data_IF_314180945672
#
_entry.id   IF_314180945672
#
_cell.length_a   1.000
_cell.length_b   1.000
_cell.length_c   1.000
_cell.angle_alpha   90.00
_cell.angle_beta   90.00
_cell.angle_gamma   90.00
#
_symmetry.space_group_name_H-M   'P 1'
#
loop_
_entity.id
_entity.type
_entity.pdbx_description
1 polymer ?
#
# COMPACT_ATOMS: atom_id res chain seq x y z
N UNK A 1 18.03 -31.58 -28.01
CA UNK A 1 18.71 -31.30 -26.11
C UNK A 1 17.04 -31.39 -25.96
N UNK A 2 16.73 -33.03 -25.11
CA UNK A 2 15.69 -32.78 -24.38
C UNK A 2 16.19 -31.94 -23.13
N UNK A 3 15.94 -31.38 -22.52
CA UNK A 3 16.26 -30.75 -21.33
C UNK A 3 15.02 -31.50 -20.18
N UNK A 4 15.57 -32.39 -19.14
CA UNK A 4 14.89 -32.83 -18.22
C UNK A 4 14.77 -32.23 -17.16
N UNK A 5 13.76 -31.95 -17.03
CA UNK A 5 13.58 -31.20 -15.69
C UNK A 5 13.93 -31.80 -14.20
N UNK A 6 14.89 -32.27 -13.27
CA UNK A 6 15.25 -32.38 -12.06
C UNK A 6 15.38 -31.50 -11.13
N UNK A 7 13.25 -32.33 -10.48
CA UNK A 7 13.44 -31.18 -9.40
C UNK A 7 13.96 -31.83 -7.93
N UNK A 8 14.23 -33.11 -7.98
CA UNK A 8 14.48 -33.62 -7.00
C UNK A 8 15.93 -33.33 -6.03
N UNK A 9 16.77 -32.97 -7.50
CA UNK A 9 17.36 -31.83 -6.69
C UNK A 9 16.99 -30.56 -5.77
N UNK A 10 15.77 -30.44 -5.67
CA UNK A 10 15.38 -29.19 -5.07
C UNK A 10 14.91 -29.81 -3.44
N UNK A 11 14.97 -30.81 -3.30
CA UNK A 11 14.72 -31.27 -1.85
C UNK A 11 15.77 -31.12 -1.14
N UNK A 12 17.16 -31.65 -1.38
CA UNK A 12 17.79 -30.67 -0.20
C UNK A 12 17.83 -29.31 0.63
N UNK A 13 17.21 -28.12 -0.41
CA UNK A 13 16.75 -26.54 -0.48
C UNK A 13 15.65 -26.30 0.38
N UNK A 14 14.72 -27.16 1.09
CA UNK A 14 13.39 -27.53 1.39
C UNK A 14 13.12 -26.49 1.99
N UNK A 15 14.74 -26.83 3.78
CA UNK A 15 14.55 -25.23 4.55
C UNK A 15 14.61 -24.03 4.17
N UNK A 16 15.51 -23.78 3.03
CA UNK A 16 15.76 -22.16 2.86
C UNK A 16 14.81 -21.62 1.63
N UNK A 17 14.05 -22.65 1.03
CA UNK A 17 12.53 -22.63 0.26
C UNK A 17 11.44 -21.91 1.41
N UNK A 18 11.53 -22.77 2.34
CA UNK A 18 10.48 -22.44 4.06
C UNK A 18 10.39 -21.50 4.81
N UNK A 19 12.40 -20.94 4.50
CA UNK A 19 12.58 -19.58 4.92
C UNK A 19 12.59 -18.43 4.71
N UNK A 20 12.52 -18.41 3.05
CA UNK A 20 12.01 -17.29 1.80
C UNK A 20 10.33 -17.22 2.02
N UNK A 21 9.98 -18.34 2.11
CA UNK A 21 8.19 -18.45 2.52
C UNK A 21 7.98 -17.43 3.36
N UNK A 22 8.36 -17.71 4.61
CA UNK A 22 8.15 -16.86 5.49
C UNK A 22 8.37 -15.53 5.86
N UNK A 23 9.60 -14.66 5.17
CA UNK A 23 9.85 -13.75 4.64
C UNK A 23 9.18 -13.12 3.88
N UNK A 24 8.88 -13.77 3.08
CA UNK A 24 7.35 -13.31 1.86
C UNK A 24 6.49 -12.56 3.11
N UNK A 25 6.12 -13.92 3.56
CA UNK A 25 5.02 -13.88 3.79
C UNK A 25 4.61 -12.52 5.26
N UNK A 26 5.71 -12.66 5.80
CA UNK A 26 6.24 -11.38 6.77
C UNK A 26 6.16 -10.25 6.34
N UNK A 27 6.47 -9.79 5.37
CA UNK A 27 6.56 -8.88 4.80
C UNK A 27 5.64 -8.08 4.07
N UNK A 28 4.95 -9.27 3.02
CA UNK A 28 3.92 -9.15 2.62
C UNK A 28 2.91 -8.88 3.60
N UNK A 29 2.81 -9.47 4.93
CA UNK A 29 1.60 -9.37 5.84
C UNK A 29 1.53 -7.45 6.21
N UNK A 30 3.02 -7.24 6.88
CA UNK A 30 3.38 -5.69 7.18
C UNK A 30 3.03 -5.00 6.31
N UNK A 31 3.50 -4.83 5.28
CA UNK A 31 3.53 -4.06 3.70
C UNK A 31 1.73 -3.72 3.27
N UNK A 32 0.59 -4.57 4.09
CA UNK A 32 -0.56 -4.84 3.50
C UNK A 32 -0.98 -3.91 4.42
N UNK A 33 -0.55 -4.62 5.51
CA UNK A 33 -1.56 -3.84 6.96
C UNK A 33 -1.23 -2.39 7.17
N UNK A 34 0.13 -2.07 7.41
CA UNK A 34 1.17 -0.57 6.82
C UNK A 34 0.52 -0.12 5.19
N UNK A 35 0.35 -0.17 4.39
CA UNK A 35 0.22 -0.03 2.75
C UNK A 35 -1.71 0.43 3.18
N UNK A 36 -2.26 -0.27 3.11
CA UNK A 36 -3.46 -0.07 3.61
C UNK A 36 -3.96 1.16 4.98
N UNK A 37 -3.43 1.11 5.70
CA UNK A 37 -3.38 2.26 6.94
C UNK A 37 -2.90 3.10 6.34
N UNK A 38 -2.22 3.56 5.65
CA UNK A 38 -1.58 4.52 4.64
C UNK A 38 -2.52 5.06 3.68
N UNK A 39 -3.36 4.01 3.14
CA UNK A 39 -4.29 3.97 2.06
C UNK A 39 -5.58 4.72 2.37
N UNK A 40 -5.88 4.47 3.62
CA UNK A 40 -7.31 5.02 4.32
C UNK A 40 -6.87 6.52 5.03
N UNK A 41 -6.07 6.40 5.45
CA UNK A 41 -5.54 7.90 6.05
C UNK A 41 -5.67 9.34 4.25
N UNK A 42 -4.77 8.19 3.46
CA UNK A 42 -4.68 9.45 2.36
C UNK A 42 -6.13 9.65 1.77
N UNK A 43 -7.00 8.44 1.55
CA UNK A 43 -7.92 8.83 0.66
C UNK A 43 -8.95 9.44 1.66
N UNK A 44 -8.95 9.91 3.12
CA UNK A 44 -9.55 10.41 4.30
C UNK A 44 -9.23 12.46 3.92
N UNK A 45 -7.96 11.92 3.52
CA UNK A 45 -7.31 13.61 3.40
C UNK A 45 -8.11 13.90 2.24
N UNK A 46 -7.53 13.31 1.29
CA UNK A 46 -8.08 13.75 -0.32
C UNK A 46 -9.39 13.45 -1.01
N UNK A 47 -10.57 12.88 0.19
CA UNK A 47 -11.79 13.34 0.10
C UNK A 47 -12.63 14.13 0.51
N UNK A 48 -11.45 14.74 1.74
CA UNK A 48 -12.02 15.96 2.20
C UNK A 48 -12.01 17.66 1.27
N UNK A 49 -11.71 18.23 1.75
CA UNK A 49 -11.69 19.82 1.46
C UNK A 49 -10.32 19.83 0.57
N UNK A 50 -10.34 20.72 -0.59
CA UNK A 50 -8.74 20.56 -1.25
C UNK A 50 -8.09 22.09 -0.36
N UNK A 51 -7.43 21.55 0.15
CA UNK A 51 -6.64 22.22 0.61
C UNK A 51 -4.94 21.79 0.49
N UNK A 52 -3.53 22.61 0.82
CA UNK A 52 -1.87 21.93 0.49
C UNK A 52 -2.02 20.89 1.42
N UNK A 53 -2.37 20.21 2.23
CA UNK A 53 -2.50 18.41 2.69
C UNK A 53 -2.63 17.76 1.44
N UNK A 54 -4.17 17.81 1.05
CA UNK A 54 -4.88 17.20 -0.03
C UNK A 54 -3.65 17.82 -1.17
N UNK A 55 -3.06 18.60 -1.67
CA UNK A 55 -2.27 18.76 -2.56
C UNK A 55 -1.01 17.81 -2.65
N UNK A 56 -0.28 17.97 -1.39
CA UNK A 56 0.81 17.13 -1.25
C UNK A 56 0.39 15.79 -1.31
N UNK A 57 -0.85 15.24 -0.64
CA UNK A 57 -0.46 13.51 -0.47
C UNK A 57 -0.77 13.35 -2.10
N UNK A 58 -1.64 14.22 -3.15
CA UNK A 58 -2.18 13.76 -4.31
C UNK A 58 -0.76 13.59 -5.28
N UNK A 59 0.28 14.86 -4.71
CA UNK A 59 1.67 14.87 -5.45
C UNK A 59 2.55 13.36 -5.13
N UNK A 60 2.75 12.81 -3.44
CA UNK A 60 3.07 11.88 -3.26
C UNK A 60 2.43 10.55 -4.00
N UNK A 61 0.63 10.44 -4.33
CA UNK A 61 0.11 9.13 -4.77
C UNK A 61 0.94 8.97 -6.43
N UNK A 62 0.47 10.67 -7.24
CA UNK A 62 0.68 10.42 -8.27
C UNK A 62 2.43 10.25 -9.01
N UNK A 63 3.60 10.67 -8.12
CA UNK A 63 4.78 10.57 -8.14
C UNK A 63 4.93 8.74 -8.00
N UNK A 64 4.26 8.52 -7.01
CA UNK A 64 5.03 6.92 -6.56
C UNK A 64 4.44 6.03 -7.39
N UNK A 65 2.70 6.77 -8.25
CA UNK A 65 2.61 5.38 -9.49
C UNK A 65 2.81 5.50 -10.56
N UNK A 66 3.75 6.77 -10.85
CA UNK A 66 4.45 7.35 -11.89
C UNK A 66 5.91 6.71 -12.25
N UNK A 67 6.03 6.21 -11.18
CA UNK A 67 7.47 5.78 -11.03
C UNK A 67 7.60 3.84 -10.42
N UNK A 68 8.13 3.22 -11.39
CA UNK A 68 8.31 1.74 -11.44
C UNK A 68 8.80 1.44 -10.03
N UNK A 69 8.12 0.44 -9.09
CA UNK A 69 8.38 0.09 -8.00
C UNK A 69 9.97 -0.35 -7.89
N UNK A 70 10.41 -0.81 -8.81
CA UNK A 70 12.08 -1.11 -9.01
C UNK A 70 13.06 -0.36 -8.74
N UNK A 71 12.44 0.71 -9.56
CA UNK A 71 13.40 2.46 -9.19
C UNK A 71 13.21 2.71 -8.02
N UNK A 72 12.07 2.78 -7.21
CA UNK A 72 11.70 3.33 -6.18
C UNK A 72 12.79 2.44 -4.95
N UNK A 73 12.58 1.18 -4.84
CA UNK A 73 13.52 -0.03 -4.30
C UNK A 73 15.12 0.31 -4.40
N UNK A 74 15.20 0.63 -6.10
CA UNK A 74 16.95 1.10 -6.41
C UNK A 74 17.33 2.09 -5.17
N UNK A 75 16.38 3.12 -5.02
CA UNK A 75 16.48 4.24 -4.86
C UNK A 75 16.92 4.25 -3.43
N UNK A 76 16.03 3.45 -2.76
CA UNK A 76 16.08 3.02 -1.42
C UNK A 76 17.22 2.45 -0.55
N UNK A 77 17.66 1.05 -1.17
CA UNK A 77 18.92 0.29 -1.03
C UNK A 77 20.15 0.89 -1.68
N UNK A 78 20.36 1.73 -2.58
CA UNK A 78 21.81 2.38 -3.09
C UNK A 78 21.82 4.19 -2.75
N UNK A 79 20.36 4.66 -3.25
CA UNK A 79 20.64 5.83 -2.46
C UNK A 79 20.95 6.51 -1.18
N UNK A 80 19.62 5.73 -0.74
CA UNK A 80 19.50 6.31 1.32
C UNK A 80 20.90 6.36 1.48
N UNK A 81 22.10 5.05 1.39
CA UNK A 81 23.50 4.72 2.29
C UNK A 81 24.56 5.58 1.18
N UNK A 82 23.92 6.24 0.57
CA UNK A 82 24.72 7.65 -0.40
C UNK A 82 24.66 8.66 0.63
N UNK A 83 23.10 9.18 1.22
CA UNK A 83 22.77 10.11 2.35
C UNK A 83 23.30 9.66 3.52
N UNK A 84 23.90 8.40 3.94
CA UNK A 84 24.64 7.89 5.50
C UNK A 84 23.19 7.21 6.27
N UNK A 85 22.56 6.80 5.42
CA UNK A 85 21.30 6.12 5.84
C UNK A 85 21.64 4.94 5.38
N UNK A 86 22.24 3.75 6.08
CA UNK A 86 22.15 2.30 5.80
C UNK A 86 21.15 1.61 6.57
N UNK A 87 20.09 0.78 5.74
CA UNK A 87 18.84 0.30 5.74
C UNK A 87 19.46 -1.18 5.67
N UNK A 88 18.84 -2.01 6.45
CA UNK A 88 18.90 -3.61 6.15
C UNK A 88 17.92 -4.10 4.88
N UNK A 89 18.44 -4.97 4.20
CA UNK A 89 17.56 -5.33 2.99
C UNK A 89 15.96 -5.51 3.38
N UNK A 90 15.53 -5.78 4.43
CA UNK A 90 14.40 -6.42 4.85
C UNK A 90 13.59 -5.12 4.74
N UNK A 91 14.54 -4.26 6.00
CA UNK A 91 13.84 -2.67 5.91
C UNK A 91 13.31 -1.92 4.73
N UNK A 92 14.31 -1.55 3.78
CA UNK A 92 14.60 -1.08 2.06
C UNK A 92 13.22 -1.92 1.89
N UNK A 93 13.53 -3.36 1.53
CA UNK A 93 12.12 -4.09 1.14
C UNK A 93 10.53 -2.97 1.68
N UNK A 94 10.53 -2.94 3.19
CA UNK A 94 9.30 -3.13 3.82
C UNK A 94 9.05 -1.42 3.56
N UNK A 95 10.10 -0.51 3.38
CA UNK A 95 9.67 1.05 3.05
C UNK A 95 9.45 1.07 1.68
N UNK A 96 9.68 0.32 0.57
CA UNK A 96 9.35 0.59 -0.45
C UNK A 96 8.25 0.38 -0.92
N UNK A 97 7.35 -1.17 -0.36
CA UNK A 97 6.29 -1.49 -0.13
C UNK A 97 5.38 -0.92 0.20
N UNK A 98 5.90 -0.09 1.65
CA UNK A 98 4.73 0.69 2.37
C UNK A 98 4.49 1.83 1.39
N UNK A 99 5.46 2.88 0.82
CA UNK A 99 5.20 3.74 0.06
C UNK A 99 4.60 3.77 -1.34
N UNK A 100 5.11 2.43 -1.60
CA UNK A 100 4.33 2.32 -2.81
C UNK A 100 2.89 1.38 -2.95
N UNK A 101 2.61 0.41 -2.21
CA UNK A 101 1.18 0.01 -1.79
C UNK A 101 0.04 1.02 -1.18
N UNK A 102 0.73 2.38 -0.65
CA UNK A 102 0.42 3.28 0.49
C UNK A 102 -0.63 4.03 -0.59
N UNK A 103 0.25 4.01 -1.84
CA UNK A 103 0.12 4.82 -2.87
C UNK A 103 -0.94 4.82 -3.61
N UNK A 104 -0.88 3.13 -4.09
CA UNK A 104 -2.42 2.26 -4.77
C UNK A 104 -3.44 2.34 -4.03
N UNK A 105 -2.96 1.94 -2.46
CA UNK A 105 -4.56 1.88 -1.63
C UNK A 105 -5.18 3.49 -1.38
N UNK A 106 -4.56 4.10 -1.24
CA UNK A 106 -4.71 5.53 -1.40
C UNK A 106 -6.02 5.53 -2.56
N UNK A 107 -5.76 5.62 -3.53
CA UNK A 107 -6.54 5.90 -4.83
C UNK A 107 -7.73 4.75 -4.85
N UNK A 108 -7.35 3.66 -5.29
CA UNK A 108 -8.15 2.53 -4.81
C UNK A 108 -9.57 2.71 -3.76
N UNK A 109 -9.10 3.27 -2.75
CA UNK A 109 -10.36 3.65 -1.43
C UNK A 109 -11.02 5.06 -1.50
N UNK A 110 -10.37 5.87 -2.29
CA UNK A 110 -10.30 7.11 -2.92
C UNK A 110 -11.81 6.61 -4.07
N UNK A 111 -11.45 5.85 -4.89
CA UNK A 111 -12.64 5.76 -6.21
C UNK A 111 -13.65 4.46 -5.23
N UNK A 112 -13.04 4.03 -4.16
CA UNK A 112 -14.49 2.97 -4.15
C UNK A 112 -15.68 3.91 -2.61
N UNK A 113 -14.85 5.51 -2.07
CA UNK A 113 -15.68 6.32 -1.70
C UNK A 113 -16.29 7.25 -3.06
N UNK A 114 -16.23 7.12 -4.02
CA UNK A 114 -16.49 7.94 -4.86
C UNK A 114 -17.91 7.34 -5.69
N UNK A 115 -17.37 5.99 -5.71
CA UNK A 115 -18.67 4.91 -6.51
C UNK A 115 -20.24 5.00 -5.38
N UNK A 116 -19.87 5.39 -4.55
CA UNK A 116 -20.45 4.81 -3.17
C UNK A 116 -21.98 5.77 -3.36
N UNK A 117 -22.96 5.25 -3.78
CA UNK A 117 -24.88 5.90 -4.04
C UNK A 117 -24.92 7.23 -3.04
N UNK A 118 -25.38 8.03 -3.88
CA UNK A 118 -25.97 9.55 -2.77
C UNK A 118 -26.74 8.91 -1.69
N UNK A 119 -27.71 8.24 -1.89
CA UNK A 119 -28.60 7.37 -0.87
C UNK A 119 -27.79 7.05 0.36
N UNK A 120 -26.59 6.53 0.38
CA UNK A 120 -26.08 6.25 1.54
C UNK A 120 -25.26 7.75 2.23
N UNK A 121 -24.90 8.79 1.70
CA UNK A 121 -25.10 10.28 2.40
C UNK A 121 -26.06 10.87 3.10
N UNK A 122 -27.36 10.73 2.13
CA UNK A 122 -28.74 11.55 2.12
C UNK A 122 -29.24 10.35 3.68
N UNK A 123 -29.20 9.50 3.65
CA UNK A 123 -29.27 8.17 4.89
C UNK A 123 -28.00 8.64 6.35
N UNK A 124 -27.07 8.73 6.01
CA UNK A 124 -26.00 9.26 7.08
C UNK A 124 -26.46 10.54 7.37
N UNK A 125 -26.70 11.37 7.17
CA UNK A 125 -26.95 12.68 7.08
C UNK A 125 -28.67 12.84 7.83
N UNK A 126 -29.08 12.15 7.96
CA UNK A 126 -30.51 11.79 8.41
C UNK A 126 -30.56 11.46 9.76
N UNK A 127 -28.99 10.31 9.85
CA UNK A 127 -28.85 9.84 11.30
C UNK A 127 -28.02 10.54 11.80
N UNK A 128 -27.76 11.85 11.89
CA UNK A 128 -27.05 12.99 12.45
C UNK A 128 -25.59 12.55 12.51
N UNK A 129 -25.33 11.89 11.50
CA UNK A 129 -23.49 11.17 11.71
C UNK A 129 -22.63 12.34 11.27
N UNK A 130 -21.58 12.65 12.29
CA UNK A 130 -20.65 13.27 12.22
C UNK A 130 -19.64 13.00 10.81
N UNK A 131 -19.10 13.86 10.89
CA UNK A 131 -18.37 13.95 9.00
C UNK A 131 -16.86 12.54 9.53
N UNK A 132 -16.61 12.40 10.57
CA UNK A 132 -15.76 11.34 10.61
C UNK A 132 -16.44 10.06 10.74
N UNK A 133 -17.73 10.25 11.62
CA UNK A 133 -18.48 8.79 11.80
C UNK A 133 -19.45 8.43 9.90
N UNK A 134 -19.27 9.63 9.56
CA UNK A 134 -19.94 9.24 8.47
C UNK A 134 -18.71 8.51 7.08
N UNK A 135 -17.51 9.29 7.37
CA UNK A 135 -16.29 8.45 6.50
C UNK A 135 -15.93 7.42 6.40
N UNK A 136 -15.58 7.09 7.74
CA UNK A 136 -15.55 5.31 8.67
C UNK A 136 -16.34 4.34 8.17
N UNK A 137 -18.11 4.67 8.62
CA UNK A 137 -18.96 3.85 8.21
C UNK A 137 -18.78 3.65 6.60
N UNK A 138 -18.45 4.49 6.02
CA UNK A 138 -18.78 4.80 3.90
C UNK A 138 -17.06 3.51 3.53
N UNK A 139 -16.47 3.92 3.94
CA UNK A 139 -14.94 3.52 4.10
C UNK A 139 -14.98 1.98 4.11
N UNK A 140 -15.65 1.32 5.00
CA UNK A 140 -15.79 0.42 5.29
C UNK A 140 -17.09 -0.63 4.21
N UNK A 141 -18.07 0.28 4.31
CA UNK A 141 -19.17 -0.28 3.00
C UNK A 141 -18.93 -0.30 1.62
N UNK A 142 -17.79 0.56 1.37
CA UNK A 142 -17.66 0.39 -0.28
C UNK A 142 -16.29 -0.72 -0.35
N UNK A 143 -15.50 -0.77 1.13
CA UNK A 143 -14.48 -2.01 0.76
C UNK A 143 -14.80 -3.36 0.54
N UNK A 144 -15.94 -3.81 0.40
CA UNK A 144 -17.07 -4.40 0.57
C UNK A 144 -17.66 -4.76 -0.64
#
# INVERSE_FOLDING_TARGET
MTTQLDFAGLLPYWPELLSGLWVTLGLTFMATVGGVAIGITGAAIRSGKPGLLSLAWGGYVELIRNTPFVVQLFFIVFGLPALGLKLNAGEAALIAMLINLGAYSTEIIRAGIQVTPKGQWEAARVLGLCRSQTFLRRSVAAVR
#
